data_IF_160991682829
#
_entry.id   IF_160991682829
#
_cell.length_a   1.000
_cell.length_b   1.000
_cell.length_c   1.000
_cell.angle_alpha   90.00
_cell.angle_beta   90.00
_cell.angle_gamma   90.00
#
_symmetry.space_group_name_H-M   'P 1'
#
loop_
_entity.id
_entity.type
_entity.pdbx_description
1 polymer ?
#
# COMPACT_ATOMS: atom_id res chain seq x y z
N UNK A 1 -34.29 -11.60 -24.78
CA UNK A 1 -33.04 -10.69 -23.80
C UNK A 1 -33.30 -9.87 -25.29
N UNK A 2 -33.21 -8.12 -24.83
CA UNK A 2 -32.80 -7.46 -25.58
C UNK A 2 -31.29 -7.03 -25.94
N UNK A 3 -30.85 -7.54 -27.00
CA UNK A 3 -29.72 -7.77 -27.66
C UNK A 3 -29.03 -6.33 -27.71
N UNK A 4 -29.39 -5.54 -28.38
CA UNK A 4 -29.19 -3.99 -28.39
C UNK A 4 -29.15 -3.45 -27.60
N UNK A 5 -29.25 -3.63 -26.01
CA UNK A 5 -28.80 -3.49 -24.70
C UNK A 5 -27.28 -4.03 -24.32
N UNK A 6 -27.32 -5.21 -24.80
CA UNK A 6 -25.78 -5.23 -24.48
C UNK A 6 -24.92 -4.90 -25.41
N UNK A 7 -25.34 -4.92 -26.58
CA UNK A 7 -24.00 -4.13 -27.88
C UNK A 7 -23.87 -2.93 -27.05
N UNK A 8 -25.02 -1.66 -26.81
CA UNK A 8 -24.39 -0.41 -26.52
C UNK A 8 -23.89 -0.73 -25.24
N UNK A 9 -23.66 -1.76 -24.23
CA UNK A 9 -23.12 -1.79 -23.03
C UNK A 9 -21.61 -2.01 -22.96
N UNK A 10 -21.29 -2.96 -24.34
CA UNK A 10 -19.88 -3.82 -24.57
C UNK A 10 -19.00 -2.18 -25.11
N UNK A 11 -20.32 -1.08 -26.16
CA UNK A 11 -19.43 0.14 -26.74
C UNK A 11 -19.28 0.80 -25.49
N UNK A 12 -19.85 0.61 -24.53
CA UNK A 12 -20.16 1.95 -23.33
C UNK A 12 -18.76 1.20 -22.44
N UNK A 13 -18.53 -0.04 -22.34
CA UNK A 13 -17.60 -0.91 -21.53
C UNK A 13 -15.33 -0.18 -22.19
N UNK A 14 -15.89 -0.73 -23.63
CA UNK A 14 -14.82 -0.38 -24.33
C UNK A 14 -14.30 0.92 -24.38
N UNK A 15 -15.07 2.12 -24.79
CA UNK A 15 -14.78 3.64 -24.56
C UNK A 15 -14.11 3.48 -23.21
N UNK A 16 -14.71 2.92 -22.17
CA UNK A 16 -14.27 3.02 -20.35
C UNK A 16 -12.81 2.39 -20.25
N UNK A 17 -12.56 0.97 -21.08
CA UNK A 17 -11.22 0.64 -21.17
C UNK A 17 -10.23 1.78 -21.98
N UNK A 18 -10.70 2.33 -22.81
CA UNK A 18 -9.57 3.33 -23.72
C UNK A 18 -9.40 4.57 -22.71
N UNK A 19 -10.36 5.19 -22.18
CA UNK A 19 -10.07 6.19 -21.44
C UNK A 19 -8.81 5.35 -20.47
N UNK A 20 -9.04 4.35 -19.64
CA UNK A 20 -8.15 3.67 -18.56
C UNK A 20 -6.98 3.57 -19.31
N UNK A 21 -6.79 3.28 -20.75
CA UNK A 21 -5.64 3.68 -21.53
C UNK A 21 -5.08 4.57 -21.38
N UNK A 22 -5.83 5.13 -22.05
CA UNK A 22 -5.03 6.70 -22.25
C UNK A 22 -4.22 7.30 -20.43
N UNK A 23 -5.11 6.99 -19.42
CA UNK A 23 -4.35 7.66 -18.48
C UNK A 23 -3.77 6.28 -17.70
N UNK A 24 -3.04 5.64 -18.02
CA UNK A 24 -2.10 4.65 -17.93
C UNK A 24 -2.53 3.92 -16.58
N UNK A 25 -4.01 3.50 -16.72
CA UNK A 25 -4.59 3.07 -15.10
C UNK A 25 -5.09 1.84 -15.34
N UNK A 26 -4.58 0.91 -16.01
CA UNK A 26 -5.08 -0.23 -16.59
C UNK A 26 -5.18 -1.60 -15.70
N UNK A 27 -4.13 -1.06 -14.40
CA UNK A 27 -4.28 -2.37 -13.64
C UNK A 27 -5.26 -1.99 -12.19
N UNK A 28 -6.04 -0.24 -12.68
CA UNK A 28 -7.08 -0.10 -11.50
C UNK A 28 -8.06 -0.80 -11.45
N UNK A 29 -8.17 -0.50 -10.26
CA UNK A 29 -9.38 -1.93 -9.88
C UNK A 29 -11.00 -1.38 -10.48
N UNK A 30 -11.11 -0.19 -11.44
CA UNK A 30 -12.16 -0.14 -12.25
C UNK A 30 -12.00 -0.55 -13.47
N UNK A 31 -10.28 -0.62 -13.81
CA UNK A 31 -10.62 -1.47 -15.90
C UNK A 31 -10.41 -2.82 -15.32
N UNK A 32 -10.26 -3.28 -14.05
CA UNK A 32 -10.10 -4.87 -14.14
C UNK A 32 -11.76 -5.32 -13.92
N UNK A 33 -12.66 -4.29 -13.30
CA UNK A 33 -14.21 -4.49 -13.27
C UNK A 33 -15.20 -4.25 -14.14
N UNK A 34 -14.28 -3.54 -15.05
CA UNK A 34 -14.60 -2.82 -16.42
C UNK A 34 -14.41 -4.13 -17.57
N UNK A 35 -13.31 -4.87 -17.31
CA UNK A 35 -13.38 -6.22 -18.08
C UNK A 35 -14.45 -7.84 -17.69
N UNK A 36 -14.28 -7.53 -16.21
CA UNK A 36 -15.63 -8.13 -15.97
C UNK A 36 -17.03 -7.96 -16.71
N UNK A 37 -17.02 -6.99 -16.34
CA UNK A 37 -18.22 -6.78 -16.68
C UNK A 37 -18.51 -6.63 -18.52
N UNK A 38 -17.90 -6.43 -19.45
CA UNK A 38 -17.56 -6.84 -20.63
C UNK A 38 -17.85 -8.11 -20.89
N UNK A 39 -16.68 -9.50 -20.17
CA UNK A 39 -17.21 -10.30 -20.56
C UNK A 39 -18.57 -11.12 -19.97
N UNK A 40 -19.03 -10.93 -18.82
CA UNK A 40 -20.52 -10.96 -18.47
C UNK A 40 -21.45 -10.98 -19.78
N UNK A 41 -21.53 -9.54 -20.35
CA UNK A 41 -21.84 -9.00 -21.67
C UNK A 41 -21.58 -9.85 -22.74
N UNK A 42 -20.67 -10.44 -23.01
CA UNK A 42 -20.23 -11.40 -24.25
C UNK A 42 -20.67 -12.95 -24.18
N UNK A 43 -20.97 -13.21 -22.37
CA UNK A 43 -21.15 -14.71 -22.07
C UNK A 43 -22.97 -14.23 -22.11
N UNK A 44 -23.33 -12.81 -21.96
CA UNK A 44 -25.08 -13.04 -22.40
C UNK A 44 -25.72 -13.12 -23.40
N UNK A 45 -24.75 -12.40 -24.87
CA UNK A 45 -25.02 -12.65 -26.12
C UNK A 45 -24.43 -14.19 -26.68
N UNK A 46 -24.12 -14.93 -25.62
CA UNK A 46 -23.47 -16.49 -26.43
C UNK A 46 -22.27 -16.24 -27.30
N UNK A 47 -21.15 -15.12 -27.04
CA UNK A 47 -20.27 -15.10 -27.43
C UNK A 47 -18.84 -15.33 -26.39
N UNK A 48 -19.03 -16.72 -26.53
CA UNK A 48 -18.07 -17.32 -25.06
C UNK A 48 -16.74 -16.52 -25.55
N UNK A 49 -16.09 -16.81 -26.79
CA UNK A 49 -14.65 -16.36 -27.34
C UNK A 49 -13.98 -15.09 -26.60
N UNK A 50 -14.88 -14.09 -26.82
CA UNK A 50 -14.75 -12.91 -26.56
C UNK A 50 -14.55 -12.79 -24.93
N UNK A 51 -15.54 -13.68 -24.17
CA UNK A 51 -15.81 -13.69 -22.77
C UNK A 51 -14.31 -13.93 -22.08
N UNK A 52 -14.33 -15.14 -22.71
CA UNK A 52 -12.82 -15.70 -22.01
C UNK A 52 -11.51 -14.46 -22.49
N UNK A 53 -11.46 -14.50 -23.49
CA UNK A 53 -10.57 -13.32 -23.80
C UNK A 53 -10.97 -11.68 -22.85
N UNK A 54 -12.12 -11.56 -22.36
CA UNK A 54 -11.88 -10.81 -21.11
C UNK A 54 -11.45 -11.31 -19.66
N UNK A 55 -12.40 -11.94 -19.47
CA UNK A 55 -11.52 -13.00 -18.26
C UNK A 55 -10.68 -13.33 -18.08
N UNK A 56 -9.43 -13.28 -18.64
CA UNK A 56 -7.62 -13.60 -19.11
C UNK A 56 -6.97 -12.48 -18.68
N UNK A 57 -7.89 -10.95 -19.47
CA UNK A 57 -7.33 -9.69 -19.55
C UNK A 57 -7.32 -9.28 -17.64
N UNK A 58 -8.11 -9.64 -17.44
CA UNK A 58 -9.02 -9.20 -16.35
C UNK A 58 -7.77 -9.57 -14.76
N UNK A 59 -7.99 -11.19 -14.98
CA UNK A 59 -7.06 -11.85 -13.90
C UNK A 59 -5.01 -10.91 -14.52
N UNK A 60 -4.71 -11.06 -15.78
CA UNK A 60 -3.54 -10.42 -16.08
C UNK A 60 -3.54 -9.38 -15.14
N UNK A 61 -4.21 -8.19 -15.21
CA UNK A 61 -4.31 -7.05 -14.25
C UNK A 61 -4.55 -6.91 -13.05
N UNK A 62 -5.15 -7.82 -12.74
CA UNK A 62 -5.33 -7.91 -11.38
C UNK A 62 -3.93 -8.85 -10.71
N UNK A 63 -3.26 -9.57 -11.35
CA UNK A 63 -1.87 -9.74 -10.79
C UNK A 63 -0.74 -9.07 -10.83
N UNK A 64 -1.00 -7.99 -12.16
CA UNK A 64 -0.21 -6.91 -12.00
C UNK A 64 -0.30 -5.83 -10.76
N UNK A 65 -1.38 -5.29 -10.45
CA UNK A 65 -2.13 -4.69 -9.30
C UNK A 65 -1.62 -5.16 -8.23
N UNK A 66 -1.60 -6.81 -7.84
CA UNK A 66 -1.04 -7.17 -6.59
C UNK A 66 0.61 -7.32 -6.16
N UNK A 67 1.12 -7.36 -7.57
CA UNK A 67 2.45 -7.42 -7.48
C UNK A 67 3.13 -5.63 -6.91
N UNK A 68 2.41 -4.80 -7.87
CA UNK A 68 2.77 -3.36 -7.34
C UNK A 68 2.58 -2.90 -5.81
N UNK A 69 1.21 -3.43 -5.34
CA UNK A 69 0.88 -3.40 -4.10
C UNK A 69 1.93 -3.93 -3.44
N UNK A 70 2.30 -5.06 -3.65
CA UNK A 70 3.39 -6.18 -2.81
C UNK A 70 5.09 -5.02 -2.98
N UNK A 71 4.95 -5.00 -4.19
CA UNK A 71 6.56 -4.16 -4.52
C UNK A 71 6.37 -2.94 -3.07
N UNK A 72 5.04 -2.11 -3.64
CA UNK A 72 5.49 -0.93 -2.56
C UNK A 72 5.57 -1.03 -1.11
N UNK A 73 4.69 -2.70 -0.64
CA UNK A 73 4.96 -3.50 0.42
C UNK A 73 6.36 -3.06 1.09
N UNK A 74 6.93 -3.90 0.48
CA UNK A 74 7.98 -4.42 0.33
C UNK A 74 9.71 -3.23 0.25
N UNK A 75 9.00 -2.15 -0.57
CA UNK A 75 10.15 -0.72 -0.35
C UNK A 75 9.55 -0.45 0.71
N UNK A 76 8.53 0.21 1.27
CA UNK A 76 8.37 0.55 2.79
C UNK A 76 8.78 0.06 3.67
N UNK A 77 9.00 -1.61 3.94
CA UNK A 77 9.54 -2.65 4.80
C UNK A 77 11.35 -2.25 4.84
N UNK A 78 11.92 -2.00 3.19
CA UNK A 78 13.21 -1.27 3.13
C UNK A 78 13.58 -0.25 3.98
N UNK A 79 12.30 1.04 3.55
CA UNK A 79 12.71 2.23 3.60
C UNK A 79 12.62 2.37 5.31
N UNK A 80 12.30 1.45 6.56
CA UNK A 80 12.53 1.17 7.65
C UNK A 80 13.68 1.48 8.08
N UNK A 81 14.52 2.88 8.84
CA UNK A 81 15.70 3.07 8.53
C UNK A 81 16.06 2.07 9.55
N UNK A 82 17.40 1.09 9.60
CA UNK A 82 17.80 0.56 10.89
C UNK A 82 19.13 1.57 11.27
N UNK A 83 18.54 2.18 12.82
CA UNK A 83 19.34 2.93 13.55
C UNK A 83 20.26 1.63 14.06
N UNK A 84 21.58 2.56 14.37
CA UNK A 84 22.70 1.29 15.48
C UNK A 84 22.81 1.65 16.47
N UNK A 85 23.58 1.15 17.53
CA UNK A 85 24.00 1.23 18.71
C UNK A 85 24.57 2.80 18.67
N UNK A 86 23.97 3.76 19.47
CA UNK A 86 24.98 5.11 19.48
C UNK A 86 24.29 6.03 18.44
N UNK A 87 23.31 5.95 18.07
CA UNK A 87 23.29 6.75 17.28
C UNK A 87 22.04 8.06 17.72
N UNK A 88 21.79 9.14 17.95
CA UNK A 88 20.71 9.82 18.21
C UNK A 88 20.01 10.33 17.62
N UNK A 89 18.88 9.80 17.69
CA UNK A 89 17.68 9.80 17.46
C UNK A 89 16.40 10.11 18.45
N UNK A 90 15.37 11.44 17.58
CA UNK A 90 14.50 11.95 18.14
C UNK A 90 12.93 10.69 18.17
N UNK A 91 12.77 10.71 18.96
CA UNK A 91 11.58 9.79 19.93
C UNK A 91 10.13 10.43 20.04
N UNK A 92 9.54 10.53 19.23
CA UNK A 92 7.99 10.69 19.09
C UNK A 92 7.12 10.32 20.50
N UNK A 93 7.03 11.67 20.63
CA UNK A 93 5.88 11.93 22.14
C UNK A 93 4.41 12.46 21.26
N UNK A 94 3.63 11.46 21.27
CA UNK A 94 2.13 11.53 20.58
C UNK A 94 1.60 12.38 21.66
N UNK A 95 1.57 12.41 23.04
CA UNK A 95 0.12 12.88 23.74
C UNK A 95 0.45 14.42 23.82
N UNK A 96 -0.75 14.98 23.24
CA UNK A 96 -0.84 15.91 23.14
C UNK A 96 -1.68 16.75 24.37
N UNK A 97 -0.83 17.49 25.74
CA UNK A 97 -1.20 18.36 26.33
C UNK A 97 -1.99 19.45 25.84
N UNK A 98 -2.90 20.06 25.84
CA UNK A 98 -3.98 20.81 25.37
C UNK A 98 -3.10 22.77 25.67
N UNK A 99 -1.67 22.33 26.02
CA UNK A 99 -0.87 23.45 26.62
C UNK A 99 0.63 23.39 25.67
N UNK A 100 0.42 22.55 24.71
CA UNK A 100 2.00 22.68 24.51
C UNK A 100 2.15 23.10 22.48
N UNK A 101 2.62 23.93 22.27
CA UNK A 101 2.54 24.80 21.00
C UNK A 101 4.02 24.17 20.42
N UNK A 102 5.12 23.09 20.99
CA UNK A 102 6.38 23.02 20.22
C UNK A 102 6.37 21.53 19.88
N UNK A 103 6.91 21.15 19.30
CA UNK A 103 7.64 19.64 18.25
C UNK A 103 7.61 18.58 19.51
N UNK A 104 7.05 18.06 18.90
CA UNK A 104 6.76 16.54 20.11
C UNK A 104 7.83 15.52 20.06
N UNK A 105 9.42 15.81 19.61
CA UNK A 105 10.06 15.09 19.65
C UNK A 105 11.27 15.11 20.94
N UNK A 106 11.52 13.84 21.29
CA UNK A 106 12.92 13.72 22.45
C UNK A 106 14.12 13.50 21.98
N UNK A 107 15.03 14.02 21.78
CA UNK A 107 16.45 13.37 21.52
C UNK A 107 17.17 12.57 22.51
N UNK A 108 16.97 11.63 22.27
CA UNK A 108 17.74 10.12 22.50
C UNK A 108 18.63 9.40 21.79
N UNK A 109 19.63 9.16 22.83
CA UNK A 109 20.51 8.02 22.26
C UNK A 109 20.30 6.78 22.27
N UNK A 110 20.63 6.03 21.38
CA UNK A 110 20.08 4.47 21.12
C UNK A 110 20.95 3.77 22.09
N UNK A 111 20.88 2.87 23.07
CA UNK A 111 21.79 2.08 23.97
C UNK A 111 21.40 0.54 23.62
N UNK A 112 20.62 0.18 22.83
CA UNK A 112 20.57 -0.91 22.98
C UNK A 112 19.66 -1.30 21.40
N UNK A 113 19.44 -2.36 21.07
CA UNK A 113 18.69 -2.97 20.15
C UNK A 113 18.52 -4.49 19.68
N UNK A 114 17.34 -5.04 20.31
CA UNK A 114 16.96 -6.31 20.16
C UNK A 114 16.36 -6.20 19.11
N UNK A 115 15.98 -8.11 19.03
CA UNK A 115 14.78 -8.65 17.89
C UNK A 115 14.14 -9.43 18.39
N UNK A 116 12.96 -9.15 18.02
CA UNK A 116 11.51 -9.53 18.94
C UNK A 116 10.60 -10.51 18.23
N UNK A 117 10.80 -10.70 17.31
CA UNK A 117 10.38 -11.89 16.09
C UNK A 117 10.66 -11.31 14.82
N UNK A 118 10.09 -12.38 13.53
CA UNK A 118 9.93 -11.89 12.14
C UNK A 118 9.13 -10.95 11.81
N UNK A 119 8.15 -10.90 12.28
CA UNK A 119 6.82 -10.29 12.74
C UNK A 119 6.54 -8.78 12.78
N UNK A 120 7.47 -8.36 14.08
CA UNK A 120 7.74 -7.12 15.08
C UNK A 120 9.18 -6.39 14.18
N UNK A 121 9.90 -6.84 14.01
CA UNK A 121 11.10 -5.97 13.44
C UNK A 121 12.38 -5.73 14.86
N UNK A 122 12.60 -4.97 14.58
CA UNK A 122 14.13 -4.64 15.47
C UNK A 122 13.43 -3.47 16.84
N UNK A 123 13.40 -3.42 17.82
CA UNK A 123 13.22 -2.82 18.95
C UNK A 123 14.43 -1.88 19.13
N UNK A 124 14.71 -0.75 19.85
CA UNK A 124 15.69 -0.25 20.42
C UNK A 124 14.98 0.29 21.95
N UNK A 125 15.81 0.17 22.74
CA UNK A 125 16.21 1.09 23.78
C UNK A 125 17.11 2.37 23.77
N UNK A 126 16.26 3.40 24.54
CA UNK A 126 16.82 4.78 24.33
C UNK A 126 16.92 5.34 26.00
N UNK A 127 18.12 6.24 25.35
CA UNK A 127 18.66 6.70 26.60
C UNK A 127 18.78 8.57 26.68
N UNK A 128 17.37 9.10 27.45
CA UNK A 128 18.03 10.94 27.52
C UNK A 128 19.05 11.58 28.06
N UNK A 129 19.65 12.36 27.57
CA UNK A 129 20.61 13.47 28.86
C UNK A 129 20.21 13.28 29.97
N UNK A 130 18.99 12.66 30.77
CA UNK A 130 17.84 12.54 31.78
C UNK A 130 18.34 11.73 32.47
N UNK A 131 18.71 10.26 32.04
CA UNK A 131 18.37 8.90 32.42
C UNK A 131 18.28 8.14 30.81
N UNK A 132 17.95 6.56 31.61
CA UNK A 132 17.30 5.21 31.08
C UNK A 132 16.02 5.38 30.65
N UNK A 133 15.69 5.26 29.29
CA UNK A 133 14.22 4.85 29.26
C UNK A 133 13.75 3.14 29.72
N UNK A 134 13.01 2.75 30.36
CA UNK A 134 12.68 1.32 30.75
C UNK A 134 12.16 1.04 29.23
N UNK A 135 11.14 1.62 28.57
CA UNK A 135 10.66 1.04 27.69
C UNK A 135 11.27 0.77 26.21
N UNK A 136 10.59 -0.38 25.36
CA UNK A 136 11.03 -1.08 24.01
C UNK A 136 10.55 0.11 22.92
N UNK A 137 11.02 0.37 21.83
CA UNK A 137 10.53 1.75 20.88
C UNK A 137 10.96 0.81 19.41
N UNK A 138 10.06 0.88 18.21
CA UNK A 138 10.24 0.47 17.17
C UNK A 138 10.67 0.86 16.37
N UNK A 139 11.18 1.46 15.33
CA UNK A 139 12.07 2.18 14.74
C UNK A 139 10.89 3.24 14.03
N UNK A 140 9.27 3.11 13.88
CA UNK A 140 8.26 3.87 13.61
C UNK A 140 8.07 5.14 14.66
N UNK A 141 8.91 4.50 15.65
CA UNK A 141 8.41 5.75 16.88
C UNK A 141 9.80 6.55 16.88
N UNK A 142 10.76 6.30 15.91
CA UNK A 142 12.17 6.89 16.37
C UNK A 142 11.92 7.70 14.81
N UNK A 143 12.90 9.22 14.86
CA UNK A 143 12.65 10.08 13.73
C UNK A 143 14.48 10.40 13.81
N UNK A 144 14.87 10.52 12.82
CA UNK A 144 16.45 10.88 11.78
C UNK A 144 16.44 12.19 12.63
N UNK A 145 17.12 12.54 13.50
CA UNK A 145 17.92 14.19 14.01
C UNK A 145 18.87 14.67 12.92
#
# INVERSE_FOLDING_TARGET
>A
YDTHKLEQSIECYEKALDIYSQLNCHDSSQAIATHCSLGLTYLALGDTRNAEEQQILAEKNYIRAAECQLKNYQSGLKKQKKFQMNDIVGLKISEVDRSNTSPSILPCKIIDVSYKDESCGLQYKLATLHGKITDWFSSLDLIDL
#
